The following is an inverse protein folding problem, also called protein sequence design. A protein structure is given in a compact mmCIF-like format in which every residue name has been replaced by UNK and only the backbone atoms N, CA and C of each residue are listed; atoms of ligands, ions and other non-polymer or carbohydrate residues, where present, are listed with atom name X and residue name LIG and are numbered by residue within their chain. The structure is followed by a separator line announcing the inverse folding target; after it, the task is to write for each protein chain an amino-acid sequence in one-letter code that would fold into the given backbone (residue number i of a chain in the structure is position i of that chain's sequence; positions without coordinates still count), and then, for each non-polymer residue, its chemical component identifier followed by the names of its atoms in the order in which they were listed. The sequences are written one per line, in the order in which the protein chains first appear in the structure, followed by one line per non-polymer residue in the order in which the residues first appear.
data_IF_373186597781
#
_entry.id   IF_373186597781
#
_cell.length_a   1.000
_cell.length_b   1.000
_cell.length_c   1.000
_cell.angle_alpha   90.00
_cell.angle_beta   90.00
_cell.angle_gamma   90.00
#
_symmetry.space_group_name_H-M   'P 1'
#
loop_
_entity.id
_entity.type
_entity.pdbx_description
1 polymer ?
#
# COMPACT_ATOMS: atom_id res chain seq x y z
N UNK A 1 -4.94 18.19 4.77
CA UNK A 1 -4.57 17.55 3.44
C UNK A 1 -3.53 16.74 3.85
N UNK A 2 -2.20 16.90 4.67
CA UNK A 2 -1.46 15.79 5.03
C UNK A 2 -1.77 14.54 5.79
N UNK A 3 -3.11 15.06 6.45
CA UNK A 3 -3.62 13.60 7.35
C UNK A 3 -3.86 13.17 6.48
N UNK A 4 -5.00 13.73 5.86
CA UNK A 4 -5.76 12.70 5.13
C UNK A 4 -5.15 11.91 3.87
N UNK A 5 -3.69 12.58 2.79
CA UNK A 5 -2.76 11.84 2.53
C UNK A 5 -2.22 10.50 3.68
N UNK A 6 -2.08 10.66 4.30
CA UNK A 6 -1.47 9.76 5.37
C UNK A 6 -2.26 8.36 5.85
N UNK A 7 -3.80 8.87 5.92
CA UNK A 7 -4.75 8.34 6.22
C UNK A 7 -5.24 7.90 4.94
N UNK A 8 -5.18 8.17 3.55
CA UNK A 8 -5.21 7.04 2.48
C UNK A 8 -4.18 6.35 2.31
N UNK A 9 -2.89 6.41 2.62
CA UNK A 9 -1.68 5.87 2.46
C UNK A 9 -2.05 4.35 3.27
N UNK A 10 -2.26 5.03 4.35
CA UNK A 10 -2.39 3.79 5.46
C UNK A 10 -3.51 2.58 4.93
N UNK A 11 -4.91 3.21 4.42
CA UNK A 11 -5.84 2.14 4.07
C UNK A 11 -5.31 1.31 3.12
N UNK A 12 -4.66 2.07 1.79
CA UNK A 12 -3.92 1.33 0.94
C UNK A 12 -2.49 0.22 1.47
N UNK A 13 -1.81 0.37 2.32
CA UNK A 13 -0.92 -0.50 2.81
C UNK A 13 -2.10 -2.05 3.23
N UNK A 14 -2.78 -1.42 3.95
CA UNK A 14 -3.50 -2.74 4.50
C UNK A 14 -3.96 -3.58 3.76
N UNK A 15 -5.09 -3.13 2.44
CA UNK A 15 -5.48 -3.59 1.32
C UNK A 15 -4.72 -4.09 0.81
N UNK A 16 -3.42 -3.86 0.93
CA UNK A 16 -2.47 -4.43 -0.10
C UNK A 16 -1.82 -6.02 1.17
N UNK A 17 -1.53 -5.79 2.00
CA UNK A 17 -1.48 -6.70 3.26
C UNK A 17 -2.83 -7.35 3.43
N UNK A 18 -3.73 -7.59 3.13
CA UNK A 18 -4.97 -8.33 2.92
C UNK A 18 -4.72 -9.08 1.42
N UNK A 19 -4.50 -8.31 0.52
CA UNK A 19 -4.30 -9.04 -1.12
C UNK A 19 -3.23 -9.96 -0.63
N UNK A 20 -1.96 -9.79 -0.10
CA UNK A 20 -0.77 -10.34 -0.04
C UNK A 20 -1.20 -11.72 0.84
N UNK A 21 -2.22 -11.76 2.14
CA UNK A 21 -2.92 -12.37 3.15
C UNK A 21 -3.54 -13.85 1.79
N UNK A 22 -4.76 -13.21 1.09
CA UNK A 22 -5.49 -13.97 0.18
C UNK A 22 -4.53 -14.91 -0.57
N UNK A 23 -3.19 -13.97 -0.91
CA UNK A 23 -2.30 -14.89 -2.19
C UNK A 23 -1.61 -16.00 -0.71
N UNK A 24 -1.50 -15.49 0.32
CA UNK A 24 -0.36 -16.69 1.10
C UNK A 24 -1.41 -18.06 1.34
N UNK A 25 -2.97 -17.85 1.88
CA UNK A 25 -3.69 -18.51 1.94
C UNK A 25 -4.33 -19.52 0.74
N UNK A 26 -3.92 -19.21 -0.11
CA UNK A 26 -4.58 -20.01 -1.19
C UNK A 26 -5.74 -19.74 -1.72
N UNK A 27 -6.27 -18.78 -0.98
CA UNK A 27 -8.09 -18.34 -1.25
C UNK A 27 -7.95 -17.68 -2.88
N UNK A 28 -8.58 -18.38 -3.71
CA UNK A 28 -9.20 -17.54 -4.65
C UNK A 28 -9.59 -16.57 -4.71
N UNK A 29 -9.56 -15.33 -4.52
CA UNK A 29 -10.67 -14.16 -4.76
C UNK A 29 -11.35 -13.90 -5.61
N UNK A 30 -12.87 -14.66 -5.64
CA UNK A 30 -13.44 -14.53 -6.70
C UNK A 30 -14.17 -13.31 -6.63
N UNK A 31 -13.87 -12.54 -7.69
CA UNK A 31 -14.41 -10.97 -7.61
C UNK A 31 -15.16 -11.34 -8.94
N UNK A 32 -16.80 -11.16 -8.79
CA UNK A 32 -18.01 -11.32 -10.17
C UNK A 32 -17.47 -11.99 -10.70
N UNK A 33 -16.92 -13.39 -10.22
CA UNK A 33 -16.94 -14.55 -11.24
C UNK A 33 -15.68 -14.77 -12.22
N UNK A 34 -15.04 -13.38 -12.36
CA UNK A 34 -13.29 -13.80 -12.23
C UNK A 34 -12.61 -14.37 -11.64
N UNK A 35 -12.26 -15.49 -11.95
CA UNK A 35 -10.96 -15.63 -10.87
C UNK A 35 -9.76 -15.05 -11.56
N UNK A 36 -9.30 -14.19 -10.38
CA UNK A 36 -8.09 -14.15 -10.16
C UNK A 36 -6.87 -14.38 -10.21
N UNK A 37 -5.59 -14.62 -11.10
CA UNK A 37 -4.38 -15.67 -11.17
C UNK A 37 -3.61 -15.30 -9.64
N UNK A 38 -3.62 -16.12 -8.85
CA UNK A 38 -2.58 -16.01 -8.01
C UNK A 38 -1.46 -14.47 -7.86
N UNK A 39 -0.63 -14.96 -9.10
CA UNK A 39 0.41 -13.99 -9.52
C UNK A 39 -0.29 -12.60 -9.76
N UNK A 40 -1.45 -12.05 -9.89
CA UNK A 40 -2.17 -10.45 -10.24
C UNK A 40 -2.48 -10.28 -8.86
N UNK A 41 -3.14 -11.19 -7.94
CA UNK A 41 -3.08 -10.70 -6.43
C UNK A 41 -2.30 -10.40 -5.37
N UNK A 42 -0.73 -11.18 -6.30
CA UNK A 42 0.58 -10.94 -5.05
C UNK A 42 0.81 -9.76 -5.89
N UNK A 43 1.03 -9.41 -6.99
CA UNK A 43 1.37 -8.34 -7.84
C UNK A 43 0.52 -7.14 -7.49
N UNK A 44 -0.88 -6.91 -7.12
CA UNK A 44 -1.14 -6.23 -7.14
C UNK A 44 -1.30 -5.36 -5.51
N UNK A 45 -1.16 -6.82 -4.36
CA UNK A 45 -0.80 -6.15 -2.98
C UNK A 45 0.41 -5.51 -3.03
N UNK A 46 1.75 -5.73 -3.96
CA UNK A 46 2.95 -5.23 -3.52
C UNK A 46 2.62 -3.98 -4.28
N UNK A 47 1.80 -4.00 -5.35
CA UNK A 47 1.60 -2.29 -6.02
C UNK A 47 1.06 -1.44 -5.14
N UNK A 48 -0.31 -1.85 -4.08
CA UNK A 48 -1.11 -1.20 -3.22
C UNK A 48 -0.05 -0.83 -1.61
N UNK A 49 0.90 -1.64 -1.17
CA UNK A 49 1.89 -1.18 -0.45
C UNK A 49 2.71 -0.10 -0.61
N UNK A 50 3.62 -0.51 -2.08
CA UNK A 50 4.91 0.45 -2.48
C UNK A 50 3.29 1.94 -2.48
N UNK A 51 2.67 2.08 -3.34
CA UNK A 51 1.94 3.42 -3.47
C UNK A 51 1.57 3.98 -2.09
N UNK A 52 1.13 2.82 -0.72
CA UNK A 52 0.72 3.37 0.64
C UNK A 52 1.63 3.96 1.37
N UNK A 53 2.60 3.49 1.20
CA UNK A 53 3.97 4.09 1.56
C UNK A 53 4.25 4.88 0.72
N UNK A 54 4.42 5.59 -0.76
CA UNK A 54 5.18 6.81 -1.31
C UNK A 54 4.13 7.74 -0.65
N UNK A 55 2.75 7.44 -0.28
CA UNK A 55 1.66 8.21 0.38
C UNK A 55 2.02 8.32 1.99
N UNK A 56 2.30 7.66 2.15
CA UNK A 56 2.47 8.06 3.98
C UNK A 56 3.92 8.91 3.97
N UNK A 57 5.32 8.66 3.26
CA UNK A 57 6.04 9.76 2.87
C UNK A 57 5.91 10.60 2.45
N UNK A 58 5.15 11.15 1.45
CA UNK A 58 4.51 12.50 1.30
C UNK A 58 3.52 13.08 2.41
N UNK A 59 3.02 12.31 2.94
CA UNK A 59 2.23 13.06 4.00
C UNK A 59 3.28 13.50 5.12
N UNK A 60 4.55 12.77 5.00
CA UNK A 60 5.40 12.94 6.35
C UNK A 60 6.01 14.03 5.90
N UNK A 61 6.16 14.16 4.86
CA UNK A 61 7.59 15.26 4.40
C UNK A 61 8.44 15.59 5.23
N UNK A 62 9.55 14.27 5.64
CA UNK A 62 10.82 14.42 6.36
C UNK A 62 11.40 15.62 6.67
N UNK A 63 11.04 16.87 7.54
CA UNK A 63 11.65 18.04 7.95
C UNK A 63 13.26 17.97 6.71
N UNK A 64 13.72 18.70 5.37
CA UNK A 64 14.59 18.76 5.39
C UNK A 64 15.42 18.92 6.35
N UNK A 65 16.73 17.78 6.59
CA UNK A 65 17.49 17.81 7.32
C UNK A 65 17.82 19.39 6.70
N UNK A 66 17.89 20.48 7.62
CA UNK A 66 18.54 21.81 7.60
C UNK A 66 19.90 21.83 8.01
N UNK A 67 21.34 21.72 7.06
CA UNK A 67 22.19 21.77 7.63
C UNK A 67 22.18 22.33 8.48
N UNK A 68 22.50 22.09 9.99
CA UNK A 68 22.99 23.50 10.80
C UNK A 68 23.91 23.84 10.52
N UNK A 69 23.88 25.10 10.32
CA UNK A 69 24.39 26.28 9.26
C UNK A 69 25.19 26.88 10.87
N UNK A 70 26.44 26.30 11.33
CA UNK A 70 27.22 26.89 12.16
C UNK A 70 27.51 28.25 11.63
#
# INVERSE_FOLDING_TARGET
MKSLVAVIGTLLLFTGIVFEGVYITGAKPVISRITISPNASLVSGIVLIFVGLLFIFAALRIPRLQPVRE
#
